data_IF_773480602115
#
_entry.id   IF_773480602115
#
_cell.length_a   1.000
_cell.length_b   1.000
_cell.length_c   1.000
_cell.angle_alpha   90.00
_cell.angle_beta   90.00
_cell.angle_gamma   90.00
#
_symmetry.space_group_name_H-M   'P 1'
#
loop_
_entity.id
_entity.type
_entity.pdbx_description
1 polymer ?
#
# COMPACT_ATOMS: atom_id res chain seq x y z
N UNK A 1 11.25 -0.93 7.78
CA UNK A 1 11.67 -0.20 7.22
C UNK A 1 10.58 0.73 6.43
N UNK A 2 10.92 2.22 6.36
CA UNK A 2 9.93 2.84 5.64
C UNK A 2 9.92 3.19 4.22
N UNK A 3 9.12 2.87 2.91
CA UNK A 3 8.92 2.98 2.01
C UNK A 3 8.15 4.42 1.38
N UNK A 4 8.50 4.95 0.38
CA UNK A 4 7.28 6.01 -0.21
C UNK A 4 7.14 5.08 -1.68
N UNK A 5 5.54 5.35 -1.65
CA UNK A 5 5.19 4.82 -2.85
C UNK A 5 3.90 5.24 -3.82
N UNK A 6 4.15 5.75 -4.57
CA UNK A 6 3.14 6.11 -5.49
C UNK A 6 1.66 5.53 -5.89
N UNK A 7 0.53 6.50 -4.76
CA UNK A 7 -0.84 5.75 -4.75
C UNK A 7 -1.48 5.18 -6.28
N UNK A 8 -1.00 5.44 -7.32
CA UNK A 8 -1.31 4.67 -8.69
C UNK A 8 -1.12 3.00 -8.90
N UNK A 9 0.39 2.85 -7.93
CA UNK A 9 0.99 1.22 -7.84
C UNK A 9 -0.02 0.21 -7.64
N UNK A 10 0.01 -1.04 -8.12
CA UNK A 10 -0.83 -2.14 -7.85
C UNK A 10 -0.57 -2.91 -6.62
N UNK A 11 -1.13 -3.59 -5.52
CA UNK A 11 -0.66 -3.86 -4.34
C UNK A 11 0.62 -5.03 -4.82
N UNK A 12 0.35 -5.87 -5.39
CA UNK A 12 1.23 -6.73 -5.96
C UNK A 12 2.99 -6.26 -5.82
N UNK A 13 2.52 -4.88 -6.48
CA UNK A 13 3.99 -4.37 -7.53
C UNK A 13 4.61 -3.47 -5.67
N UNK A 14 3.48 -3.24 -5.15
CA UNK A 14 4.24 -3.05 -3.17
C UNK A 14 5.04 -4.23 -2.38
N UNK A 15 3.80 -5.24 -2.66
CA UNK A 15 4.46 -6.51 -2.09
C UNK A 15 5.84 -6.72 -2.48
N UNK A 16 6.46 -7.02 -3.61
CA UNK A 16 7.33 -6.91 -4.22
C UNK A 16 8.79 -5.88 -3.50
N UNK A 17 8.78 -4.64 -2.76
CA UNK A 17 9.41 -4.19 -2.21
C UNK A 17 9.52 -4.74 -0.74
N UNK A 18 9.04 -5.64 -0.21
CA UNK A 18 8.88 -6.42 1.22
C UNK A 18 10.55 -7.05 1.46
N UNK A 19 11.04 -6.82 2.10
CA UNK A 19 12.35 -7.69 2.41
C UNK A 19 11.99 -8.73 3.46
N UNK A 20 12.95 -9.77 3.47
CA UNK A 20 12.33 -11.09 4.07
C UNK A 20 12.71 -10.59 5.95
N UNK A 21 12.09 -10.49 6.64
CA UNK A 21 12.23 -10.75 8.43
C UNK A 21 12.28 -8.86 8.64
N UNK A 22 11.79 -7.98 7.61
CA UNK A 22 11.70 -6.83 8.24
C UNK A 22 10.24 -6.39 8.07
N UNK A 23 9.39 -5.73 8.99
CA UNK A 23 8.10 -5.23 9.50
C UNK A 23 8.07 -3.68 8.60
N UNK A 24 7.60 -3.76 7.34
CA UNK A 24 7.25 -2.88 5.69
C UNK A 24 6.57 -1.90 6.90
N UNK A 25 6.34 -0.26 6.38
CA UNK A 25 5.76 0.48 6.32
C UNK A 25 5.58 1.34 5.13
N UNK A 26 4.62 1.68 4.55
CA UNK A 26 4.33 1.85 2.79
C UNK A 26 3.92 3.02 3.34
N UNK A 27 4.48 4.53 2.75
CA UNK A 27 4.02 5.50 2.59
C UNK A 27 3.69 5.64 1.28
N UNK A 28 2.32 5.96 1.58
CA UNK A 28 1.40 6.11 -0.12
C UNK A 28 0.94 7.62 -0.44
N UNK A 29 1.85 8.16 -1.77
CA UNK A 29 2.18 9.08 -1.91
C UNK A 29 1.07 9.86 -3.11
N UNK A 30 0.54 10.86 -3.37
CA UNK A 30 -0.19 11.55 -4.02
C UNK A 30 0.91 12.00 -5.25
N UNK A 31 -0.14 12.80 -6.68
CA UNK A 31 1.39 13.47 -7.23
C UNK A 31 1.69 14.35 -7.27
N UNK A 32 1.58 14.79 -6.12
CA UNK A 32 2.37 16.22 -5.38
C UNK A 32 3.09 16.21 -4.63
N UNK A 33 3.42 14.11 -4.39
CA UNK A 33 4.21 13.52 -3.18
C UNK A 33 3.98 13.95 -2.28
N UNK A 34 2.32 14.17 -1.67
CA UNK A 34 2.06 14.26 -0.40
C UNK A 34 1.59 13.08 0.33
N UNK A 35 2.08 13.12 1.12
CA UNK A 35 1.16 11.83 2.12
C UNK A 35 0.01 11.91 1.85
N UNK A 36 -0.89 10.74 1.81
CA UNK A 36 -2.15 10.18 1.54
C UNK A 36 -2.30 9.51 2.80
N UNK A 37 -1.65 8.23 3.03
CA UNK A 37 -2.00 7.41 4.24
C UNK A 37 -0.76 6.75 4.35
N UNK A 38 -0.67 5.86 5.47
CA UNK A 38 0.51 4.78 5.64
C UNK A 38 -0.14 3.22 5.82
N UNK A 39 0.05 2.19 5.02
CA UNK A 39 -0.07 0.84 5.32
C UNK A 39 0.93 0.43 5.86
N UNK A 40 0.46 -0.94 6.56
CA UNK A 40 1.62 -1.41 7.00
C UNK A 40 1.64 -3.02 6.15
N UNK A 41 2.56 -3.66 6.64
CA UNK A 41 2.94 -4.78 5.60
C UNK A 41 2.23 -6.51 6.06
N UNK A 42 1.15 -6.27 7.17
CA UNK A 42 -0.35 -7.24 7.42
C UNK A 42 -1.26 -6.17 6.95
N UNK A 43 -1.57 -5.03 6.68
CA UNK A 43 -2.55 -4.46 5.79
C UNK A 43 -2.34 -4.66 4.45
N UNK A 44 -1.41 -4.49 4.34
CA UNK A 44 -1.06 -4.79 2.50
C UNK A 44 -1.39 -6.28 2.09
N UNK A 45 -0.93 -7.30 3.08
CA UNK A 45 -1.12 -8.63 2.81
C UNK A 45 -2.22 -9.42 2.78
N UNK A 46 -3.31 -8.41 3.71
CA UNK A 46 -4.81 -9.07 3.89
C UNK A 46 -5.89 -7.95 2.90
N UNK A 47 -5.00 -6.90 2.20
CA UNK A 47 -5.80 -6.17 1.21
C UNK A 47 -5.75 -7.04 0.15
N UNK A 48 -4.31 -7.34 -0.19
CA UNK A 48 -3.68 -8.40 -1.53
C UNK A 48 -5.49 -9.90 -1.53
N UNK A 49 -5.10 -10.65 -0.19
CA UNK A 49 -5.76 -11.45 0.19
C UNK A 49 -7.56 -11.32 -0.40
N UNK A 50 -7.88 -10.33 0.21
CA UNK A 50 -9.81 -9.92 0.13
C UNK A 50 -9.70 -9.40 -1.70
N UNK A 51 -8.67 -8.78 -1.80
CA UNK A 51 -9.24 -7.57 -3.22
C UNK A 51 -8.40 -7.86 -4.56
N UNK A 52 -7.28 -8.90 -4.20
CA UNK A 52 -6.62 -9.18 -5.61
C UNK A 52 -5.44 -8.13 -6.09
N UNK A 53 -5.48 -7.88 -6.79
CA UNK A 53 -3.96 -7.09 -7.71
C UNK A 53 -4.31 -5.77 -7.57
N UNK A 54 -5.53 -5.36 -6.78
CA UNK A 54 -5.89 -3.55 -7.33
C UNK A 54 -4.92 -2.43 -7.06
N UNK A 55 -5.20 -0.81 -7.37
CA UNK A 55 -4.24 -0.51 -6.79
C UNK A 55 -4.49 0.03 -5.37
N UNK A 56 -3.65 1.01 -5.29
CA UNK A 56 -3.78 1.77 -3.58
C UNK A 56 -4.31 2.62 -3.38
N UNK A 57 -4.78 3.43 -4.73
CA UNK A 57 -5.99 4.68 -4.54
C UNK A 57 -7.31 3.66 -4.58
N UNK A 58 -7.64 2.81 -5.47
CA UNK A 58 -9.15 1.84 -5.28
C UNK A 58 -8.96 1.16 -3.83
N UNK A 59 -7.56 0.79 -3.35
CA UNK A 59 -7.64 0.01 -2.10
C UNK A 59 -7.52 0.86 -0.90
N UNK A 60 -7.30 2.90 -0.89
CA UNK A 60 -7.87 3.67 -0.50
C UNK A 60 -9.44 3.79 -0.15
N UNK A 61 -9.71 4.09 -1.18
CA UNK A 61 -11.32 4.36 -1.38
C UNK A 61 -12.43 3.58 -0.96
N UNK A 62 -11.36 1.82 -0.76
CA UNK A 62 -12.37 0.47 -0.27
C UNK A 62 -12.73 1.25 1.97
N UNK A 63 -11.06 1.04 2.07
CA UNK A 63 -10.55 1.74 3.26
C UNK A 63 -11.17 2.52 4.06
N UNK A 64 -11.07 3.71 3.38
CA UNK A 64 -12.11 5.14 3.61
C UNK A 64 -13.83 5.18 4.14
N UNK A 65 -14.28 4.17 3.11
CA UNK A 65 -16.16 3.95 3.08
C UNK A 65 -15.94 2.59 4.22
N UNK A 66 -15.41 2.54 5.37
CA UNK A 66 -15.50 1.82 6.28
C UNK A 66 -15.34 2.83 7.63
#
# INVERSE_FOLDING_TARGET
>A
KSISVYYKKGLVNVLTLVDKNKFNSFYILDDDMRLITIIHEDELIMALKEYGNITLEDYIKIRNNH
#
